data_IF_358847929638
#
_entry.id   IF_358847929638
#
_cell.length_a   1.000
_cell.length_b   1.000
_cell.length_c   1.000
_cell.angle_alpha   90.00
_cell.angle_beta   90.00
_cell.angle_gamma   90.00
#
_symmetry.space_group_name_H-M   'P 1'
#
loop_
_entity.id
_entity.type
_entity.pdbx_description
1 polymer ?
#
# COMPACT_ATOMS: atom_id res chain seq x y z
N UNK A 1 -72.36 4.95 -4.94
CA UNK A 1 -71.22 5.10 -4.02
C UNK A 1 -70.71 3.81 -3.66
N UNK A 2 -69.54 3.41 -4.56
CA UNK A 2 -69.08 2.40 -3.73
C UNK A 2 -67.78 2.47 -2.78
N UNK A 3 -67.61 1.23 -2.34
CA UNK A 3 -66.21 0.88 -1.33
C UNK A 3 -66.91 -0.99 -0.48
N UNK A 4 -66.79 -1.96 -1.45
CA UNK A 4 -65.50 -2.71 -1.87
C UNK A 4 -64.86 -3.05 -0.43
N UNK A 5 -65.28 -3.78 0.12
CA UNK A 5 -64.49 -4.55 1.19
C UNK A 5 -63.51 -5.85 0.53
N UNK A 6 -62.31 -5.69 0.97
CA UNK A 6 -61.27 -6.60 0.48
C UNK A 6 -60.72 -7.59 1.01
N UNK A 7 -61.37 -8.93 0.53
CA UNK A 7 -61.14 -10.05 0.64
C UNK A 7 -59.85 -10.52 1.12
N UNK A 8 -59.53 -10.96 2.47
CA UNK A 8 -57.89 -11.92 2.70
C UNK A 8 -57.89 -13.27 2.17
N UNK A 9 -57.00 -13.58 1.12
CA UNK A 9 -56.55 -14.81 0.98
C UNK A 9 -56.59 -16.13 2.21
N UNK A 10 -56.92 -16.96 1.91
CA UNK A 10 -56.72 -18.18 2.94
C UNK A 10 -55.36 -18.78 2.74
N UNK A 11 -54.93 -19.48 4.00
CA UNK A 11 -53.77 -19.94 4.12
C UNK A 11 -53.72 -21.67 3.58
N UNK A 12 -52.74 -21.46 2.28
CA UNK A 12 -52.96 -22.53 1.97
C UNK A 12 -51.75 -23.35 2.59
N UNK A 13 -52.41 -24.81 3.13
CA UNK A 13 -51.96 -26.00 3.61
C UNK A 13 -51.42 -26.85 1.99
N UNK A 14 -49.87 -27.17 2.61
CA UNK A 14 -49.38 -28.45 1.60
C UNK A 14 -49.11 -29.49 2.97
N UNK A 15 -49.26 -30.78 2.70
CA UNK A 15 -48.96 -31.70 2.98
C UNK A 15 -47.64 -32.36 2.87
N UNK A 16 -47.20 -33.12 3.56
CA UNK A 16 -46.02 -34.42 3.96
C UNK A 16 -44.89 -34.16 2.88
N UNK A 17 -43.51 -34.21 3.27
CA UNK A 17 -43.62 -35.96 4.02
C UNK A 17 -41.71 -36.00 4.40
N UNK A 18 -41.89 -36.93 5.76
CA UNK A 18 -40.97 -36.88 6.52
C UNK A 18 -39.80 -38.46 5.75
N UNK A 19 -38.91 -37.78 5.14
CA UNK A 19 -37.89 -38.49 4.21
C UNK A 19 -36.67 -38.88 5.80
N UNK A 20 -36.55 -39.91 5.58
CA UNK A 20 -35.80 -41.18 6.48
C UNK A 20 -34.54 -41.08 5.77
N UNK A 21 -33.23 -41.53 6.86
CA UNK A 21 -32.04 -41.64 5.83
C UNK A 21 -31.36 -40.63 5.72
N UNK A 22 -29.95 -40.69 6.09
CA UNK A 22 -28.46 -41.30 6.02
C UNK A 22 -27.43 -40.09 7.02
N UNK A 23 -27.32 -40.93 8.67
CA UNK A 23 -26.33 -39.89 9.24
C UNK A 23 -24.99 -40.59 8.51
N UNK A 24 -24.14 -39.60 7.84
CA UNK A 24 -22.87 -39.76 7.25
C UNK A 24 -22.07 -40.31 8.07
N UNK A 25 -21.49 -41.16 8.39
CA UNK A 25 -20.59 -41.52 9.32
C UNK A 25 -19.24 -40.98 8.89
N UNK A 26 -18.49 -40.21 10.05
CA UNK A 26 -17.23 -40.03 9.83
C UNK A 26 -15.90 -40.54 8.98
N UNK A 27 -15.48 -40.61 7.70
CA UNK A 27 -14.04 -41.62 7.38
C UNK A 27 -13.47 -40.94 7.83
N UNK A 28 -12.84 -41.87 9.09
CA UNK A 28 -11.42 -41.89 9.74
C UNK A 28 -10.56 -42.02 8.23
N UNK A 29 -9.56 -40.84 8.39
CA UNK A 29 -8.27 -40.78 7.45
C UNK A 29 -7.11 -41.86 8.21
N UNK A 30 -6.72 -42.71 7.42
CA UNK A 30 -5.33 -43.17 8.01
C UNK A 30 -4.50 -42.48 9.00
N UNK A 31 -4.28 -43.04 10.03
CA UNK A 31 -3.05 -42.46 10.87
C UNK A 31 -1.83 -42.78 10.04
N UNK A 32 -1.08 -41.93 9.24
CA UNK A 32 0.12 -42.27 8.91
C UNK A 32 0.90 -41.98 10.27
N UNK A 33 1.97 -42.71 10.04
CA UNK A 33 2.27 -43.16 11.64
C UNK A 33 3.66 -42.24 10.96
N UNK A 34 4.34 -41.18 11.55
CA UNK A 34 5.64 -40.61 11.87
C UNK A 34 6.68 -41.46 11.84
N UNK A 35 7.70 -41.70 10.78
CA UNK A 35 8.81 -42.25 10.65
C UNK A 35 9.86 -40.86 11.17
N UNK A 36 10.85 -41.00 11.80
CA UNK A 36 11.86 -39.93 12.19
C UNK A 36 12.58 -39.74 11.37
N UNK A 37 12.13 -38.65 10.59
CA UNK A 37 12.83 -38.04 9.69
C UNK A 37 14.17 -37.04 10.29
N UNK A 38 15.32 -37.48 10.32
CA UNK A 38 16.41 -36.78 10.50
C UNK A 38 16.36 -35.46 9.94
N UNK A 39 16.88 -34.37 10.93
CA UNK A 39 17.07 -33.12 10.04
C UNK A 39 17.73 -32.95 9.37
N UNK A 40 17.32 -31.95 8.02
CA UNK A 40 18.18 -31.73 7.41
C UNK A 40 19.32 -30.41 7.83
N UNK A 41 20.61 -30.97 7.29
CA UNK A 41 21.51 -29.63 7.66
C UNK A 41 21.46 -28.16 7.01
N UNK A 42 21.97 -27.57 7.31
CA UNK A 42 21.43 -25.90 6.72
C UNK A 42 22.47 -26.06 5.84
N UNK A 43 21.64 -25.57 4.38
CA UNK A 43 22.75 -25.38 3.07
C UNK A 43 23.51 -24.47 3.41
N UNK A 44 25.07 -24.95 3.15
CA UNK A 44 26.55 -23.93 3.22
C UNK A 44 26.11 -22.79 2.41
N UNK A 45 26.65 -21.83 3.48
CA UNK A 45 26.74 -20.20 2.51
C UNK A 45 27.66 -21.00 1.53
N UNK A 46 27.05 -20.36 0.19
CA UNK A 46 28.15 -20.27 -0.94
C UNK A 46 28.63 -18.85 -0.72
N UNK A 47 29.68 -18.53 -0.99
CA UNK A 47 30.62 -17.50 -0.64
C UNK A 47 30.22 -16.67 -2.30
N UNK A 48 30.14 -15.59 -1.75
CA UNK A 48 29.63 -14.27 -2.86
C UNK A 48 30.29 -14.15 -4.29
N UNK A 49 29.73 -14.06 -5.63
CA UNK A 49 30.63 -14.31 -6.46
C UNK A 49 31.65 -12.85 -6.73
N UNK A 50 32.70 -13.64 -7.19
CA UNK A 50 34.13 -12.79 -7.07
C UNK A 50 33.95 -11.50 -8.01
N UNK A 51 34.47 -10.36 -8.01
CA UNK A 51 33.82 -8.99 -8.65
C UNK A 51 34.35 -9.30 -10.16
N UNK A 52 33.65 -8.50 -11.31
CA UNK A 52 33.55 -8.83 -12.54
C UNK A 52 35.13 -7.85 -13.13
N UNK A 53 36.11 -9.49 -13.25
CA UNK A 53 36.95 -8.89 -14.32
C UNK A 53 36.72 -7.91 -15.19
N UNK A 54 37.13 -6.42 -15.43
CA UNK A 54 37.22 -5.77 -16.56
C UNK A 54 37.79 -6.44 -17.79
N UNK A 55 36.86 -6.56 -19.06
CA UNK A 55 37.95 -6.70 -20.15
C UNK A 55 38.63 -5.67 -20.66
N UNK A 56 39.93 -6.42 -21.40
CA UNK A 56 41.26 -5.08 -21.37
C UNK A 56 40.45 -4.44 -22.44
N UNK A 57 40.56 -3.24 -22.10
CA UNK A 57 40.24 -2.12 -23.47
C UNK A 57 41.33 -1.90 -24.46
N UNK A 58 40.45 -2.26 -25.68
CA UNK A 58 41.83 -1.66 -26.86
C UNK A 58 42.66 -0.40 -26.62
N UNK A 59 43.97 -0.72 -26.96
CA UNK A 59 44.75 0.24 -26.84
C UNK A 59 45.06 0.53 -28.42
N UNK A 60 44.57 2.03 -27.92
CA UNK A 60 44.39 3.08 -29.66
C UNK A 60 46.39 3.70 -29.04
N UNK A 61 46.81 3.35 -30.11
CA UNK A 61 48.24 3.73 -30.22
C UNK A 61 47.59 5.16 -30.85
N UNK A 62 47.65 6.24 -30.12
CA UNK A 62 47.87 7.98 -29.98
C UNK A 62 49.26 8.41 -30.46
N UNK A 63 49.43 8.37 -31.18
CA UNK A 63 50.59 8.92 -31.99
C UNK A 63 50.52 10.77 -31.59
N UNK A 64 51.51 10.93 -30.50
CA UNK A 64 50.90 12.85 -29.96
C UNK A 64 51.31 13.57 -30.88
N UNK A 65 50.77 14.20 -31.63
CA UNK A 65 50.58 15.05 -32.34
C UNK A 65 50.91 16.59 -32.02
N UNK A 66 52.00 17.13 -31.44
CA UNK A 66 52.10 18.03 -30.70
C UNK A 66 51.76 18.71 -31.94
N UNK A 67 50.73 20.35 -31.24
CA UNK A 67 50.62 21.45 -31.99
C UNK A 67 50.32 22.27 -30.59
N UNK A 68 51.36 23.29 -30.74
CA UNK A 68 52.10 24.38 -30.10
C UNK A 68 50.79 24.71 -29.65
N UNK A 69 49.51 25.09 -28.85
CA UNK A 69 48.64 25.77 -28.48
C UNK A 69 49.23 27.10 -28.28
N UNK A 70 48.22 28.01 -28.58
CA UNK A 70 49.42 29.59 -28.42
C UNK A 70 48.45 30.45 -27.04
N UNK A 71 48.39 29.40 -25.99
CA UNK A 71 48.30 29.89 -24.62
C UNK A 71 49.59 29.35 -23.84
N UNK A 72 50.21 30.10 -23.78
CA UNK A 72 51.85 30.21 -23.29
C UNK A 72 51.42 30.35 -21.59
N UNK A 73 51.82 29.38 -20.75
CA UNK A 73 51.27 29.85 -19.19
C UNK A 73 52.70 30.79 -18.84
N UNK A 74 51.57 32.12 -18.55
CA UNK A 74 52.92 33.08 -18.00
C UNK A 74 53.04 32.47 -16.14
N UNK A 75 54.62 32.20 -16.35
CA UNK A 75 55.13 31.72 -15.11
C UNK A 75 55.51 33.40 -14.28
N UNK A 76 54.40 33.86 -13.53
CA UNK A 76 54.25 35.10 -12.67
C UNK A 76 55.21 34.10 -11.44
N UNK A 77 56.57 34.06 -11.32
CA UNK A 77 56.81 34.49 -9.99
C UNK A 77 56.79 35.42 -9.32
N UNK A 78 55.63 35.70 -7.89
CA UNK A 78 55.30 36.61 -7.44
C UNK A 78 54.96 36.22 -6.38
N UNK A 79 55.08 35.75 -5.06
CA UNK A 79 54.79 35.51 -3.88
C UNK A 79 53.73 36.11 -3.77
N UNK A 80 52.70 35.43 -3.59
CA UNK A 80 51.35 36.06 -2.90
C UNK A 80 50.90 34.86 -2.45
N UNK A 81 50.56 34.23 -1.02
CA UNK A 81 49.81 33.48 -0.70
C UNK A 81 48.69 33.73 -1.00
N UNK A 82 48.02 32.27 -1.91
CA UNK A 82 46.54 32.22 -2.28
C UNK A 82 45.88 32.03 -1.06
N UNK A 83 45.58 32.95 -0.19
CA UNK A 83 44.93 32.77 1.00
C UNK A 83 43.55 31.86 0.40
N UNK A 84 43.34 30.83 0.68
CA UNK A 84 41.99 30.50 0.12
C UNK A 84 41.27 30.75 1.57
N UNK A 85 40.65 32.06 0.88
CA UNK A 85 39.51 32.36 2.43
C UNK A 85 38.89 31.17 2.29
N UNK A 86 38.64 30.81 4.24
CA UNK A 86 38.18 29.72 4.86
C UNK A 86 37.15 29.99 4.02
N UNK A 87 35.71 29.41 3.70
CA UNK A 87 34.88 29.43 2.66
C UNK A 87 33.76 30.05 3.96
N UNK A 88 33.22 31.06 4.19
CA UNK A 88 32.31 31.32 5.43
C UNK A 88 31.52 30.60 5.79
N UNK A 89 31.50 30.48 6.77
CA UNK A 89 30.81 29.17 7.93
C UNK A 89 29.51 28.26 6.70
N UNK A 90 30.41 26.73 7.28
CA UNK A 90 29.37 25.78 7.67
C UNK A 90 28.45 25.60 8.03
N UNK A 91 28.17 26.16 9.02
CA UNK A 91 27.16 26.82 10.17
C UNK A 91 25.72 27.41 9.61
N UNK A 92 25.91 27.04 8.26
CA UNK A 92 24.64 27.65 7.73
C UNK A 92 23.84 26.63 7.18
N UNK A 93 23.92 24.94 7.59
CA UNK A 93 23.02 24.13 7.44
C UNK A 93 22.50 23.57 8.67
N UNK A 94 22.62 24.45 10.11
CA UNK A 94 22.02 24.25 10.83
C UNK A 94 21.21 25.17 11.72
N UNK A 95 21.42 26.50 11.38
CA UNK A 95 20.77 27.26 11.73
C UNK A 95 19.42 27.51 11.04
N UNK A 96 18.56 26.69 10.13
CA UNK A 96 17.51 26.49 9.20
C UNK A 96 16.81 25.25 9.15
N UNK A 97 16.82 24.38 10.45
CA UNK A 97 15.63 23.84 10.67
C UNK A 97 14.80 24.25 11.65
N UNK A 98 13.55 24.58 10.82
CA UNK A 98 12.60 24.75 11.08
C UNK A 98 11.86 23.94 11.81
N UNK A 99 11.69 24.18 13.80
CA UNK A 99 11.35 23.09 14.39
C UNK A 99 10.49 22.24 13.47
N UNK A 100 10.59 20.62 13.62
CA UNK A 100 10.09 19.65 12.66
C UNK A 100 8.85 18.87 13.69
N UNK A 101 8.18 19.41 13.76
CA UNK A 101 7.19 18.49 14.58
C UNK A 101 7.05 17.30 14.22
N UNK A 102 7.48 16.24 15.48
CA UNK A 102 7.53 14.89 15.12
C UNK A 102 6.53 14.50 15.31
N UNK A 103 5.06 14.68 16.17
CA UNK A 103 3.94 14.56 16.43
C UNK A 103 2.96 13.75 15.54
N UNK A 104 2.54 12.49 15.33
CA UNK A 104 1.60 12.29 14.24
C UNK A 104 0.71 13.02 14.19
N UNK A 105 0.23 13.70 12.64
CA UNK A 105 -1.07 14.01 12.26
C UNK A 105 -2.03 13.47 12.94
N UNK A 106 -3.40 14.03 13.67
CA UNK A 106 -4.81 13.08 14.44
C UNK A 106 -4.89 12.13 13.03
N UNK A 107 -5.40 12.43 12.19
CA UNK A 107 -5.26 11.08 10.81
C UNK A 107 -4.63 10.02 10.56
N UNK A 108 -3.19 10.27 11.15
CA UNK A 108 -2.39 9.03 11.30
C UNK A 108 -2.97 8.05 11.96
N UNK A 109 -3.37 7.13 12.25
CA UNK A 109 -4.25 6.28 12.45
C UNK A 109 -4.94 5.45 11.44
N UNK A 110 -6.12 6.51 11.11
CA UNK A 110 -7.13 6.34 9.94
C UNK A 110 -6.09 5.94 8.31
N UNK A 111 -5.24 6.83 8.50
CA UNK A 111 -4.38 7.00 7.43
C UNK A 111 -3.50 5.51 6.77
N UNK A 112 -3.36 5.18 8.17
CA UNK A 112 -2.43 3.99 8.46
C UNK A 112 -3.54 2.69 8.33
N UNK A 113 -4.50 2.77 8.48
CA UNK A 113 -5.14 1.44 7.79
C UNK A 113 -5.89 1.46 6.28
N UNK A 114 -5.63 3.39 5.62
CA UNK A 114 -6.30 3.01 4.57
C UNK A 114 -5.03 2.66 3.55
N UNK A 115 -3.74 2.89 3.92
CA UNK A 115 -2.32 2.69 3.21
C UNK A 115 -1.89 0.66 3.53
N UNK A 116 -2.58 0.24 4.22
CA UNK A 116 -2.60 -0.69 4.55
C UNK A 116 -3.47 -1.72 3.16
N UNK A 117 -4.60 -1.19 3.08
CA UNK A 117 -5.50 -1.58 2.31
C UNK A 117 -5.12 -1.51 0.85
N UNK A 118 -4.55 0.31 0.65
CA UNK A 118 -3.98 0.25 -0.89
C UNK A 118 -2.74 -0.45 -1.40
N UNK A 119 -1.73 -0.89 -0.20
CA UNK A 119 -0.79 -1.39 -0.18
C UNK A 119 -1.15 -3.09 -0.79
N UNK A 120 -1.99 -3.78 0.04
CA UNK A 120 -2.53 -4.92 -0.25
C UNK A 120 -3.30 -5.39 -1.50
N UNK A 121 -4.13 -4.36 -2.23
CA UNK A 121 -4.41 -4.09 -3.68
C UNK A 121 -3.28 -3.90 -4.51
N UNK A 122 -2.27 -3.10 -4.37
CA UNK A 122 -0.84 -3.06 -4.75
C UNK A 122 -0.74 -3.95 -5.32
N UNK A 123 -0.37 -5.02 -4.21
CA UNK A 123 0.44 -6.41 -4.02
C UNK A 123 -0.46 -7.45 -4.94
N UNK A 124 -1.60 -7.51 -5.18
CA UNK A 124 -2.58 -8.32 -5.88
C UNK A 124 -3.00 -9.34 -5.49
N UNK A 125 -2.40 -9.79 -3.85
CA UNK A 125 -2.21 -11.13 -3.16
C UNK A 125 -3.31 -10.65 -2.60
N UNK A 126 -4.61 -10.75 -2.60
CA UNK A 126 -5.94 -10.57 -1.49
C UNK A 126 -6.97 -11.90 -2.00
N UNK A 127 -5.93 -13.32 -2.26
CA UNK A 127 -6.96 -14.37 -2.25
C UNK A 127 -8.44 -14.29 -3.65
N UNK A 128 -9.50 -13.72 -3.10
CA UNK A 128 -10.70 -13.50 -3.42
C UNK A 128 -10.68 -11.91 -3.60
N UNK A 129 -11.62 -11.71 -4.92
CA UNK A 129 -12.27 -10.27 -4.63
C UNK A 129 -13.56 -10.05 -3.62
N UNK A 130 -13.96 -11.43 -3.68
CA UNK A 130 -15.12 -11.14 -2.13
C UNK A 130 -14.56 -11.21 -0.74
N UNK A 131 -13.27 -11.31 -0.70
CA UNK A 131 -12.08 -11.02 0.51
C UNK A 131 -12.14 -9.86 0.90
N UNK A 132 -11.40 -9.23 -0.47
CA UNK A 132 -11.17 -7.93 -0.62
C UNK A 132 -12.24 -6.60 0.32
N UNK A 133 -13.34 -7.27 -1.08
CA UNK A 133 -14.54 -6.27 -0.27
C UNK A 133 -14.79 -6.30 0.86
N UNK A 134 -14.72 -7.74 1.48
CA UNK A 134 -15.10 -7.60 3.05
C UNK A 134 -13.98 -6.58 4.10
N UNK A 135 -12.76 -6.95 3.72
CA UNK A 135 -11.50 -6.42 4.14
C UNK A 135 -11.96 -5.24 4.06
N UNK A 136 -12.76 -4.52 3.02
CA UNK A 136 -12.57 -3.09 2.88
C UNK A 136 -13.38 -2.53 3.39
N UNK A 137 -14.85 -3.37 3.79
CA UNK A 137 -15.36 -2.88 4.48
C UNK A 137 -15.43 -3.07 5.85
N UNK A 138 -14.48 -3.44 6.38
CA UNK A 138 -14.38 -3.76 7.69
C UNK A 138 -13.30 -2.20 7.82
N UNK A 139 -12.12 -2.38 7.21
CA UNK A 139 -11.41 -0.96 7.32
C UNK A 139 -12.27 -0.09 7.08
N UNK A 140 -12.96 0.45 6.44
CA UNK A 140 -14.25 1.88 6.47
C UNK A 140 -14.54 2.04 8.08
N UNK A 141 -15.58 0.62 8.27
CA UNK A 141 -16.06 0.54 9.45
C UNK A 141 -15.31 1.30 10.58
N UNK A 142 -13.81 0.62 10.57
CA UNK A 142 -12.73 0.87 11.90
C UNK A 142 -12.36 2.40 11.45
N UNK A 143 -11.96 2.66 10.00
CA UNK A 143 -11.60 4.35 9.99
C UNK A 143 -12.77 4.98 10.38
N UNK A 144 -14.54 4.95 10.02
CA UNK A 144 -15.56 5.61 10.66
C UNK A 144 -15.22 5.67 12.64
N UNK A 145 -15.04 4.71 13.17
CA UNK A 145 -15.02 4.42 14.65
C UNK A 145 -14.20 5.55 15.21
N UNK A 146 -12.47 5.24 14.58
CA UNK A 146 -11.75 5.99 14.98
C UNK A 146 -12.03 7.85 14.87
N UNK A 147 -12.50 7.96 13.28
CA UNK A 147 -13.31 9.42 13.22
C UNK A 147 -14.27 10.25 14.15
N UNK A 148 -15.21 9.06 14.78
CA UNK A 148 -15.84 9.44 15.59
C UNK A 148 -15.30 9.43 16.89
N UNK A 149 -14.40 9.11 17.25
CA UNK A 149 -13.38 9.60 18.56
C UNK A 149 -13.00 10.48 18.37
N UNK A 150 -12.16 10.86 17.01
CA UNK A 150 -11.82 12.39 17.25
C UNK A 150 -12.86 13.40 17.61
N UNK A 151 -13.96 13.13 16.99
CA UNK A 151 -14.94 14.09 17.49
C UNK A 151 -15.30 14.10 18.46
N UNK A 152 -15.14 13.11 19.25
CA UNK A 152 -15.77 13.52 20.68
C UNK A 152 -15.11 14.17 21.13
N UNK A 153 -13.87 13.53 20.93
CA UNK A 153 -12.59 14.52 21.78
C UNK A 153 -12.27 15.94 21.18
N UNK A 154 -13.10 16.40 20.45
CA UNK A 154 -12.81 18.10 19.81
C UNK A 154 -12.00 18.38 19.33
N UNK A 155 -11.54 16.95 18.40
CA UNK A 155 -10.18 17.67 18.33
C UNK A 155 -9.94 17.93 16.63
N UNK A 156 -11.00 17.25 15.89
CA UNK A 156 -11.43 17.56 14.31
C UNK A 156 -12.76 18.26 14.09
N UNK A 157 -12.89 18.90 13.54
CA UNK A 157 -13.92 19.56 12.63
C UNK A 157 -14.64 18.39 12.24
N UNK A 158 -15.75 18.34 12.81
CA UNK A 158 -16.99 17.33 12.12
C UNK A 158 -17.29 17.37 10.36
N UNK A 159 -16.93 18.62 9.77
CA UNK A 159 -16.92 18.93 8.42
C UNK A 159 -15.97 18.30 7.58
N UNK A 160 -15.04 18.57 8.24
CA UNK A 160 -13.66 17.63 7.45
C UNK A 160 -13.83 15.77 7.91
N UNK A 161 -14.63 15.37 8.83
CA UNK A 161 -15.16 14.18 9.39
C UNK A 161 -16.14 13.55 8.60
N UNK A 162 -17.32 14.79 7.69
CA UNK A 162 -18.22 14.27 6.36
C UNK A 162 -17.55 13.96 5.13
N UNK A 163 -16.24 15.00 5.43
CA UNK A 163 -15.77 14.48 3.37
C UNK A 163 -14.87 13.48 4.11
N UNK A 164 -14.54 12.81 4.78
CA UNK A 164 -13.59 11.00 5.27
C UNK A 164 -14.80 10.34 4.68
N UNK A 165 -15.75 10.37 5.50
CA UNK A 165 -17.28 9.57 5.31
C UNK A 165 -17.44 9.44 3.72
N UNK A 166 -17.68 10.54 3.21
CA UNK A 166 -18.10 10.07 1.69
C UNK A 166 -17.03 9.77 1.24
N UNK A 167 -15.74 10.04 1.15
CA UNK A 167 -14.79 9.26 0.67
C UNK A 167 -14.65 7.70 0.86
N UNK A 168 -14.99 7.28 2.17
CA UNK A 168 -15.02 5.85 2.48
C UNK A 168 -15.97 5.50 2.03
N UNK A 169 -16.95 5.92 1.66
CA UNK A 169 -18.78 5.30 1.14
C UNK A 169 -18.53 5.15 -0.58
N UNK A 170 -17.71 5.86 -1.38
CA UNK A 170 -17.19 5.65 -2.49
C UNK A 170 -16.50 4.48 -2.88
N UNK A 171 -15.25 4.24 -1.52
CA UNK A 171 -14.06 3.48 -2.03
C UNK A 171 -14.88 2.15 -1.64
N UNK A 172 -16.39 1.71 -0.52
CA UNK A 172 -16.82 0.82 -0.46
C UNK A 172 -17.87 0.14 -1.65
N UNK A 173 -18.14 1.46 -2.58
CA UNK A 173 -19.12 1.01 -3.75
C UNK A 173 -17.91 0.68 -4.93
N UNK A 174 -16.55 1.07 -5.05
CA UNK A 174 -15.81 0.81 -5.98
C UNK A 174 -15.25 -0.93 -5.42
N UNK A 175 -15.15 -1.47 -4.40
CA UNK A 175 -14.56 -2.52 -4.21
C UNK A 175 -15.98 -3.41 -4.17
N UNK A 176 -17.29 -3.20 -4.36
CA UNK A 176 -18.16 -3.51 -4.87
C UNK A 176 -18.01 -4.03 -6.29
N UNK A 177 -17.63 -3.25 -6.94
CA UNK A 177 -17.60 -3.10 -8.37
C UNK A 177 -16.46 -4.08 -8.85
N UNK A 178 -14.94 -4.05 -7.73
CA UNK A 178 -14.29 -5.29 -8.04
C UNK A 178 -14.82 -6.70 -7.50
N UNK A 179 -15.24 -6.90 -6.63
CA UNK A 179 -16.13 -8.17 -6.22
C UNK A 179 -17.13 -8.51 -7.88
N UNK A 180 -17.84 -7.29 -7.70
CA UNK A 180 -18.68 -7.68 -8.95
C UNK A 180 -17.63 -8.04 -10.83
N UNK A 181 -16.87 -7.94 -10.96
CA UNK A 181 -15.84 -7.95 -12.01
C UNK A 181 -15.62 -9.38 -12.50
N UNK A 182 -15.90 -9.61 -13.51
CA UNK A 182 -15.71 -11.45 -13.76
C UNK A 182 -14.20 -11.15 -14.92
N UNK A 183 -14.23 -10.21 -15.48
CA UNK A 183 -13.04 -10.52 -16.23
C UNK A 183 -11.38 -9.68 -15.70
N UNK A 184 -10.85 -10.45 -16.49
CA UNK A 184 -9.47 -9.87 -15.30
C UNK A 184 -8.76 -8.77 -15.95
N UNK A 185 -9.27 -8.03 -17.15
CA UNK A 185 -8.95 -6.74 -17.54
C UNK A 185 -9.56 -5.86 -16.76
N UNK A 186 -11.04 -5.81 -16.63
CA UNK A 186 -11.94 -5.06 -15.79
C UNK A 186 -11.86 -5.04 -14.61
N UNK A 187 -11.33 -5.64 -13.77
CA UNK A 187 -10.88 -6.39 -12.15
C UNK A 187 -9.51 -4.95 -12.15
N UNK A 188 -8.47 -5.72 -13.02
CA UNK A 188 -7.76 -4.37 -12.84
C UNK A 188 -7.51 -3.22 -12.95
N UNK A 189 -8.27 -2.39 -13.81
CA UNK A 189 -9.25 -1.40 -13.93
C UNK A 189 -9.43 -0.60 -12.47
N UNK A 190 -10.70 -1.42 -12.43
CA UNK A 190 -11.91 -1.16 -10.90
C UNK A 190 -10.88 -1.29 -9.93
N UNK A 191 -9.90 -2.13 -9.60
CA UNK A 191 -8.88 -2.15 -8.81
C UNK A 191 -7.63 -1.04 -8.57
N UNK A 192 -7.06 -0.27 -9.77
CA UNK A 192 -6.82 0.97 -9.77
C UNK A 192 -7.31 2.34 -9.28
N UNK A 193 -8.80 1.95 -10.04
CA UNK A 193 -9.92 2.87 -9.39
C UNK A 193 -10.00 3.21 -7.94
N UNK A 194 -9.83 1.63 -7.13
CA UNK A 194 -10.22 1.35 -6.10
C UNK A 194 -8.85 1.93 -5.13
N UNK A 195 -7.79 2.16 -5.63
CA UNK A 195 -6.07 2.33 -4.72
C UNK A 195 -6.19 3.94 -5.17
N UNK A 196 -6.74 4.97 -5.86
CA UNK A 196 -6.83 5.86 -6.44
C UNK A 196 -7.47 6.82 -5.05
N UNK A 197 -8.65 5.78 -4.99
CA UNK A 197 -9.96 6.29 -4.36
C UNK A 197 -9.05 6.28 -2.91
N UNK A 198 -8.52 5.17 -2.22
CA UNK A 198 -7.51 5.30 -1.20
C UNK A 198 -7.10 5.97 -0.76
N UNK A 199 -5.74 6.49 -1.50
CA UNK A 199 -5.13 7.36 -1.82
C UNK A 199 -5.22 9.13 -1.72
N UNK A 200 -6.67 9.01 -2.55
CA UNK A 200 -7.34 10.38 -1.69
C UNK A 200 -8.20 10.59 0.10
N UNK A 201 -8.67 9.41 -0.20
CA UNK A 201 -9.00 9.04 1.84
C UNK A 201 -7.51 9.43 2.47
N UNK A 202 -6.26 8.72 2.49
CA UNK A 202 -5.48 9.08 3.48
C UNK A 202 -4.89 10.94 3.21
N UNK A 203 -5.11 11.08 1.66
CA UNK A 203 -4.72 12.48 1.74
C UNK A 203 -5.85 13.59 2.90
N UNK A 204 -7.47 12.74 2.51
CA UNK A 204 -8.40 14.00 3.51
C UNK A 204 -7.90 13.36 5.20
N UNK A 205 -7.45 11.72 4.99
CA UNK A 205 -6.88 11.63 6.76
C UNK A 205 -6.20 12.50 7.30
N UNK A 206 -5.21 12.59 6.68
CA UNK A 206 -3.62 13.73 6.87
C UNK A 206 -4.11 14.87 6.79
N UNK A 207 -5.40 15.67 6.86
CA UNK A 207 -5.77 16.79 6.81
C UNK A 207 -6.45 17.03 7.89
N UNK A 208 -7.17 15.83 8.93
CA UNK A 208 -7.70 15.95 9.50
C UNK A 208 -7.41 16.85 11.12
#
# INVERSE_FOLDING_TARGET
MAASAAAAPPPLRLPWAAGHLRQRRPCRLPAAACAPSTPPEPPGFEPLPKPYETPPQPVFDLEPRRRPSAITPERRRGGGAVQRPEPPDLQIGWKRTKEINNEPPKGWVIADFLDKLESLMGRGQYGSTALLAKVGGIVAERAREEAAVLVAGGEVDERKVTELERVLKLMEMDLEMVKAAVKEETLRERVEVARARCRQAILVAMSL
#
